data_IF_276010821878
#
_entry.id   IF_276010821878
#
_cell.length_a   1.000
_cell.length_b   1.000
_cell.length_c   1.000
_cell.angle_alpha   90.00
_cell.angle_beta   90.00
_cell.angle_gamma   90.00
#
_symmetry.space_group_name_H-M   'P 1'
#
loop_
_entity.id
_entity.type
_entity.pdbx_description
1 polymer ?
#
# COMPACT_ATOMS: atom_id res chain seq x y z
N UNK A 1 -26.73 58.80 -58.97
CA UNK A 1 -25.23 59.20 -58.34
C UNK A 1 -25.03 58.60 -57.27
N UNK A 2 -23.84 57.78 -57.67
CA UNK A 2 -23.00 57.45 -56.39
C UNK A 2 -23.25 57.62 -54.79
N UNK A 3 -23.29 56.38 -54.09
CA UNK A 3 -22.19 55.23 -54.77
C UNK A 3 -21.24 55.24 -54.04
N UNK A 4 -21.03 54.24 -52.54
CA UNK A 4 -19.40 54.39 -52.15
C UNK A 4 -19.80 53.11 -51.05
N UNK A 5 -19.18 52.23 -51.49
CA UNK A 5 -19.07 50.93 -50.79
C UNK A 5 -18.05 51.23 -49.54
N UNK A 6 -18.24 50.62 -48.47
CA UNK A 6 -17.40 50.78 -47.95
C UNK A 6 -17.26 49.33 -47.24
N UNK A 7 -16.25 48.57 -47.93
CA UNK A 7 -15.60 47.45 -47.56
C UNK A 7 -14.98 47.38 -46.20
N UNK A 8 -15.76 46.55 -45.42
CA UNK A 8 -15.55 46.33 -43.74
C UNK A 8 -14.25 45.00 -43.44
N UNK A 9 -12.72 45.34 -43.82
CA UNK A 9 -12.13 44.11 -43.32
C UNK A 9 -12.17 43.18 -42.20
N UNK A 10 -12.42 41.94 -42.35
CA UNK A 10 -12.71 41.24 -41.30
C UNK A 10 -10.96 40.93 -41.24
N UNK A 11 -10.68 41.31 -39.77
CA UNK A 11 -9.70 40.94 -39.03
C UNK A 11 -9.48 39.24 -38.47
N UNK A 12 -8.57 38.43 -38.86
CA UNK A 12 -9.02 36.85 -38.27
C UNK A 12 -8.21 36.81 -37.30
N UNK A 13 -9.17 36.90 -36.25
CA UNK A 13 -8.71 36.69 -34.97
C UNK A 13 -8.01 34.96 -34.61
N UNK A 14 -6.46 34.86 -34.67
CA UNK A 14 -5.66 33.32 -34.36
C UNK A 14 -6.58 33.15 -32.74
N UNK A 15 -7.60 32.17 -32.88
CA UNK A 15 -6.89 31.37 -31.53
C UNK A 15 -5.15 30.71 -31.46
N UNK A 16 -5.19 31.28 -30.10
CA UNK A 16 -4.34 30.09 -29.48
C UNK A 16 -4.12 29.43 -28.88
N UNK A 17 -3.71 27.95 -29.28
CA UNK A 17 -3.98 26.94 -28.34
C UNK A 17 -3.70 27.12 -27.29
N UNK A 18 -4.83 26.53 -26.66
CA UNK A 18 -5.07 26.41 -24.91
C UNK A 18 -3.88 25.41 -24.68
N UNK A 19 -2.85 25.62 -24.00
CA UNK A 19 -1.84 24.78 -23.57
C UNK A 19 -2.27 24.03 -22.31
N UNK A 20 -2.50 22.46 -23.47
CA UNK A 20 -2.42 21.43 -22.00
C UNK A 20 -1.97 21.79 -20.98
N UNK A 21 -2.80 21.87 -19.83
CA UNK A 21 -1.78 21.82 -18.53
C UNK A 21 -1.90 20.65 -17.99
N UNK A 22 -0.23 20.03 -18.00
CA UNK A 22 -0.12 18.46 -17.72
C UNK A 22 0.09 19.07 -15.92
N UNK A 23 -1.12 17.81 -15.91
CA UNK A 23 -1.23 17.66 -14.20
C UNK A 23 0.42 17.00 -14.13
N UNK A 24 1.37 17.98 -13.12
CA UNK A 24 2.01 17.63 -12.31
C UNK A 24 1.76 17.01 -11.43
N UNK A 25 2.22 15.45 -11.19
CA UNK A 25 1.68 14.93 -10.19
C UNK A 25 2.22 15.07 -8.95
N UNK A 26 1.04 14.79 -7.59
CA UNK A 26 1.68 15.19 -6.61
C UNK A 26 3.08 14.06 -6.39
N UNK A 27 4.55 14.41 -6.40
CA UNK A 27 5.94 13.25 -6.31
C UNK A 27 6.19 12.93 -4.91
N UNK A 28 5.05 13.47 -3.82
CA UNK A 28 5.06 13.32 -2.48
C UNK A 28 4.94 11.98 -2.01
N UNK A 29 5.16 10.97 -1.43
CA UNK A 29 4.91 10.03 -0.84
C UNK A 29 3.78 9.85 -0.06
N UNK A 30 2.40 9.03 0.30
CA UNK A 30 1.42 9.07 0.54
C UNK A 30 1.12 7.72 1.00
N UNK A 31 0.55 7.45 2.40
CA UNK A 31 0.03 6.24 2.56
C UNK A 31 -1.21 6.28 2.43
N UNK A 32 -2.13 5.58 1.01
CA UNK A 32 -3.68 5.40 1.62
C UNK A 32 -3.98 3.71 1.29
N UNK A 33 -5.54 3.33 1.61
CA UNK A 33 -5.91 2.26 1.22
C UNK A 33 -5.32 1.66 -0.05
N UNK A 34 -5.15 0.16 -0.54
CA UNK A 34 -5.02 -0.55 -1.95
C UNK A 34 -6.78 -0.23 -2.26
N UNK A 35 -6.72 -0.42 -4.01
CA UNK A 35 -7.67 -0.93 -4.31
C UNK A 35 -6.89 -1.83 -5.01
N UNK A 36 -8.80 -2.67 -5.82
CA UNK A 36 -8.25 -3.43 -6.96
C UNK A 36 -7.77 -3.41 -7.94
N UNK A 37 -7.16 -1.94 -8.53
CA UNK A 37 -6.45 -1.55 -9.53
C UNK A 37 -5.12 -1.85 -9.28
N UNK A 38 -4.73 -1.62 -8.12
CA UNK A 38 -3.29 -1.95 -7.41
C UNK A 38 -3.17 -3.49 -7.42
N UNK A 39 -4.16 -3.95 -7.33
CA UNK A 39 -3.37 -5.83 -7.50
C UNK A 39 -2.51 -6.29 -8.63
N UNK A 40 -2.30 -6.06 -9.58
CA UNK A 40 -0.95 -6.24 -10.32
C UNK A 40 0.34 -6.26 -9.49
N UNK A 41 0.15 -4.33 -8.83
CA UNK A 41 1.33 -3.72 -8.32
C UNK A 41 1.68 -4.64 -6.92
N UNK A 42 0.67 -4.93 -6.79
CA UNK A 42 0.68 -5.71 -4.77
C UNK A 42 0.80 -7.35 -5.11
N UNK A 43 0.48 -7.91 -6.41
CA UNK A 43 1.19 -8.99 -6.59
C UNK A 43 2.69 -9.42 -6.38
N UNK A 44 3.21 -8.55 -7.35
CA UNK A 44 4.27 -8.26 -7.55
C UNK A 44 5.61 -7.98 -6.13
N UNK A 45 4.83 -7.14 -5.06
CA UNK A 45 5.99 -7.04 -4.42
C UNK A 45 5.54 -7.85 -3.29
N UNK A 46 4.94 -8.66 -3.11
CA UNK A 46 4.38 -10.25 -2.77
C UNK A 46 4.79 -10.98 -3.10
N UNK A 47 5.18 -11.10 -4.32
CA UNK A 47 6.26 -12.57 -5.22
C UNK A 47 7.78 -12.03 -4.58
N UNK A 48 8.29 -10.74 -4.46
CA UNK A 48 9.85 -10.26 -3.71
C UNK A 48 9.60 -10.57 -2.64
N UNK A 49 8.83 -10.56 -1.58
CA UNK A 49 8.80 -10.94 -0.36
C UNK A 49 9.19 -12.26 -0.12
N UNK A 50 8.41 -13.32 -0.69
CA UNK A 50 8.56 -14.46 -0.48
C UNK A 50 9.81 -15.37 -1.45
N UNK A 51 9.97 -14.78 -2.45
CA UNK A 51 11.68 -15.06 -3.40
C UNK A 51 12.45 -15.25 -1.87
N UNK A 52 12.43 -14.16 -0.84
CA UNK A 52 13.72 -14.11 0.21
C UNK A 52 12.88 -14.51 0.92
N UNK A 53 12.06 -15.47 1.32
CA UNK A 53 11.64 -16.10 2.57
C UNK A 53 12.45 -17.84 1.89
N UNK A 54 12.34 -18.44 3.63
CA UNK A 54 12.17 -19.92 3.27
C UNK A 54 11.22 -21.21 3.56
N UNK A 55 10.65 -19.91 4.07
CA UNK A 55 9.14 -20.72 4.34
C UNK A 55 7.94 -20.74 3.39
N UNK A 56 8.18 -20.08 2.47
CA UNK A 56 7.33 -20.18 1.41
C UNK A 56 7.76 -19.81 -0.11
N UNK A 57 6.86 -20.54 -1.02
CA UNK A 57 7.51 -20.80 -2.47
C UNK A 57 6.33 -19.67 -3.35
N UNK A 58 7.57 -19.13 -3.43
CA UNK A 58 6.37 -17.92 -4.73
C UNK A 58 5.69 -18.82 -6.02
N UNK A 59 4.37 -18.50 -5.98
CA UNK A 59 3.47 -18.62 -7.07
C UNK A 59 2.13 -17.81 -7.52
N UNK A 60 2.30 -17.27 -8.49
CA UNK A 60 1.75 -15.42 -8.72
C UNK A 60 0.26 -15.81 -8.41
N UNK A 61 -0.20 -16.91 -8.86
CA UNK A 61 -1.41 -17.05 -9.18
C UNK A 61 -2.36 -17.18 -7.23
N UNK A 62 -1.80 -18.30 -6.72
CA UNK A 62 -1.72 -18.13 -5.68
C UNK A 62 -2.06 -16.76 -4.66
N UNK A 63 -0.67 -15.70 -5.11
CA UNK A 63 -0.48 -14.62 -3.94
C UNK A 63 -1.58 -13.82 -4.85
N UNK A 64 -1.96 -13.50 -5.91
CA UNK A 64 -2.70 -12.34 -6.44
C UNK A 64 -4.38 -13.06 -5.96
N UNK A 65 -4.74 -14.07 -6.03
CA UNK A 65 -6.07 -14.85 -5.52
C UNK A 65 -5.90 -14.07 -3.90
N UNK A 66 -4.64 -14.34 -3.08
CA UNK A 66 -5.03 -13.89 -1.71
C UNK A 66 -4.59 -12.44 -1.55
N UNK A 67 -4.33 -11.53 -2.20
CA UNK A 67 -4.59 -10.23 -2.36
C UNK A 67 -5.81 -9.92 -2.54
N UNK A 68 -6.25 -10.70 -3.54
CA UNK A 68 -7.84 -10.43 -4.22
C UNK A 68 -8.89 -10.74 -3.51
N UNK A 69 -8.97 -11.44 -2.53
CA UNK A 69 -9.69 -12.08 -1.64
C UNK A 69 -9.90 -10.53 -0.57
N UNK A 70 -8.49 -10.40 0.36
CA UNK A 70 -8.60 -9.29 1.22
C UNK A 70 -9.06 -7.71 0.62
N UNK A 71 -8.89 -7.34 -0.61
CA UNK A 71 -9.53 -6.17 -1.61
C UNK A 71 -10.96 -6.52 -1.53
N UNK A 72 -10.78 -7.37 -1.69
CA UNK A 72 -12.55 -7.50 -1.72
C UNK A 72 -13.64 -7.43 -0.39
N UNK A 73 -13.08 -8.12 0.20
CA UNK A 73 -13.82 -8.09 1.96
C UNK A 73 -12.95 -7.19 2.92
N UNK A 74 -13.48 -6.02 2.37
CA UNK A 74 -12.08 -4.22 3.87
C UNK A 74 -13.18 -5.03 5.63
N UNK A 75 -13.84 -5.84 5.62
CA UNK A 75 -14.72 -6.17 6.92
C UNK A 75 -13.62 -6.99 7.58
N UNK A 76 -13.19 -7.78 6.51
CA UNK A 76 -11.47 -8.66 7.18
C UNK A 76 -10.67 -8.19 7.34
N UNK A 77 -10.24 -7.48 6.35
CA UNK A 77 -8.61 -7.23 6.50
C UNK A 77 -9.00 -5.88 5.44
N UNK A 78 -7.05 -5.44 5.62
CA UNK A 78 -6.92 -4.06 4.72
C UNK A 78 -5.81 -3.84 4.11
N UNK A 79 -5.58 -3.75 2.84
CA UNK A 79 -4.36 -3.44 2.41
C UNK A 79 -3.67 -1.93 2.11
N UNK A 80 -2.48 -1.09 3.10
CA UNK A 80 -2.48 -0.02 2.68
C UNK A 80 -0.92 -0.27 2.10
N UNK A 81 -1.05 0.79 0.76
CA UNK A 81 0.22 0.90 0.28
C UNK A 81 0.68 2.65 0.49
N UNK A 82 2.07 2.22 0.30
CA UNK A 82 2.83 3.84 0.15
C UNK A 82 2.96 4.14 -1.08
N UNK A 83 2.58 5.25 -1.70
CA UNK A 83 2.76 5.53 -2.83
C UNK A 83 3.37 7.02 -3.51
N UNK A 84 3.41 7.48 -4.80
CA UNK A 84 3.46 8.63 -5.17
C UNK A 84 1.90 8.63 -6.25
N UNK A 85 2.43 9.35 -7.33
CA UNK A 85 0.90 9.68 -8.06
C UNK A 85 1.29 8.24 -9.02
N UNK A 86 2.75 8.14 -9.61
CA UNK A 86 3.01 7.33 -10.44
C UNK A 86 3.31 5.70 -10.15
N UNK A 87 3.85 5.37 -8.98
CA UNK A 87 3.96 4.27 -7.96
C UNK A 87 3.91 4.03 -6.98
N UNK A 88 3.67 2.46 -6.67
CA UNK A 88 3.86 1.99 -5.43
C UNK A 88 5.13 1.40 -4.95
N UNK A 89 5.67 2.08 -3.83
CA UNK A 89 6.72 1.77 -3.30
C UNK A 89 7.04 0.58 -2.38
N UNK A 90 5.95 0.53 -2.10
CA UNK A 90 5.57 -1.05 -0.67
C UNK A 90 4.06 -1.24 -0.33
N UNK A 91 3.78 -2.41 0.42
CA UNK A 91 2.30 -2.45 0.98
C UNK A 91 2.88 -2.72 2.20
N UNK A 92 1.45 -3.22 3.32
CA UNK A 92 1.04 -4.16 4.50
C UNK A 92 -0.23 -4.42 4.48
N UNK A 93 -0.37 -5.81 4.62
CA UNK A 93 -1.32 -6.62 4.75
C UNK A 93 -1.91 -6.72 6.18
N UNK A 94 -3.33 -6.33 6.43
CA UNK A 94 -3.38 -6.15 7.76
C UNK A 94 -4.84 -7.16 7.67
N UNK A 95 -4.67 -8.05 8.48
CA UNK A 95 -6.20 -9.02 9.14
C UNK A 95 -6.82 -8.84 10.27
N UNK A 96 -8.42 -8.24 10.36
CA UNK A 96 -9.15 -8.29 11.29
C UNK A 96 -9.37 -9.24 12.41
N UNK A 97 -8.70 -9.79 13.59
CA UNK A 97 -9.43 -10.84 14.14
C UNK A 97 -10.27 -10.40 15.47
N UNK A 98 -10.57 -10.83 16.31
CA UNK A 98 -11.09 -11.10 17.59
C UNK A 98 -10.35 -11.64 18.88
N UNK A 99 -9.79 -11.00 19.60
CA UNK A 99 -8.90 -11.06 20.91
C UNK A 99 -10.20 -11.51 22.05
N UNK A 100 -10.75 -12.57 22.16
CA UNK A 100 -11.15 -12.61 23.92
C UNK A 100 -10.22 -12.14 25.13
N UNK A 101 -8.69 -12.43 24.81
CA UNK A 101 -8.19 -11.73 25.79
C UNK A 101 -8.23 -10.39 25.69
N UNK A 102 -8.37 -9.58 25.01
CA UNK A 102 -8.42 -8.39 24.94
C UNK A 102 -9.84 -7.49 25.12
N UNK A 103 -11.08 -8.33 24.62
CA UNK A 103 -12.20 -8.32 24.36
C UNK A 103 -12.50 -7.27 23.37
N UNK A 104 -11.91 -7.11 22.39
CA UNK A 104 -12.27 -6.76 21.26
C UNK A 104 -11.23 -6.86 19.88
N UNK A 105 -11.62 -6.20 18.56
CA UNK A 105 -10.86 -6.27 17.39
C UNK A 105 -9.05 -6.07 17.63
N UNK A 106 -8.73 -6.98 17.37
CA UNK A 106 -7.16 -6.75 16.84
C UNK A 106 -6.79 -6.81 15.18
N UNK A 107 -5.74 -6.74 15.35
CA UNK A 107 -4.64 -6.74 13.83
C UNK A 107 -3.94 -7.71 13.86
N UNK A 108 -3.79 -8.76 12.82
CA UNK A 108 -2.32 -9.29 12.39
C UNK A 108 -2.00 -8.64 11.33
N UNK A 109 -0.75 -8.07 11.40
CA UNK A 109 -0.25 -7.22 10.16
C UNK A 109 0.70 -8.31 9.92
N UNK A 110 0.73 -8.47 8.36
CA UNK A 110 1.15 -9.37 7.30
C UNK A 110 1.93 -8.53 6.02
N UNK A 111 2.77 -9.41 5.45
CA UNK A 111 3.19 -8.95 4.18
C UNK A 111 3.70 -7.34 4.43
N UNK A 112 4.53 -6.83 5.33
CA UNK A 112 5.44 -5.40 5.18
C UNK A 112 6.46 -5.90 4.36
N UNK A 113 6.32 -5.06 3.22
CA UNK A 113 7.51 -5.13 1.98
C UNK A 113 7.44 -3.55 1.05
N UNK A 114 8.85 -3.11 1.54
CA UNK A 114 8.77 -2.11 0.71
C UNK A 114 10.15 -2.76 -0.76
N UNK A 115 9.55 -1.83 -1.48
CA UNK A 115 10.02 -2.35 -3.30
C UNK A 115 11.60 -2.31 -2.84
N UNK A 116 12.74 -3.32 -3.94
CA UNK A 116 14.21 -3.60 -3.29
C UNK A 116 14.79 -1.83 -3.62
N UNK A 117 14.17 -1.70 -4.83
CA UNK A 117 14.59 -0.15 -5.71
C UNK A 117 14.65 1.14 -4.22
N UNK A 118 13.69 0.58 -3.30
CA UNK A 118 12.95 2.13 -2.65
C UNK A 118 12.73 1.71 -0.90
N UNK A 119 13.54 0.71 -0.65
CA UNK A 119 14.60 0.61 0.40
C UNK A 119 15.23 1.85 1.06
N UNK A 120 15.61 1.84 2.75
CA UNK A 120 16.23 2.62 3.30
C UNK A 120 15.96 4.22 3.00
N UNK A 121 14.79 4.52 2.76
CA UNK A 121 13.74 6.18 2.53
C UNK A 121 13.01 6.09 3.75
N UNK A 122 12.62 5.02 4.38
CA UNK A 122 11.93 5.51 5.43
C UNK A 122 10.42 5.11 5.60
N UNK A 123 10.00 4.78 3.97
CA UNK A 123 9.14 4.08 3.68
C UNK A 123 7.66 3.28 4.16
N UNK A 124 8.99 1.89 5.12
CA UNK A 124 8.68 1.18 6.32
C UNK A 124 8.03 1.86 7.06
N UNK A 125 8.85 3.14 7.77
CA UNK A 125 8.49 3.26 8.73
C UNK A 125 6.79 4.05 8.28
N UNK A 126 6.96 4.82 7.67
CA UNK A 126 5.97 5.53 7.15
C UNK A 126 4.66 4.45 6.82
N UNK A 127 4.70 3.34 6.55
CA UNK A 127 3.69 2.45 6.72
C UNK A 127 3.38 2.26 8.17
N UNK A 128 4.32 1.42 8.90
CA UNK A 128 3.82 1.11 10.11
C UNK A 128 3.14 2.38 10.98
N UNK A 129 4.09 3.60 11.08
CA UNK A 129 3.11 4.58 11.46
C UNK A 129 1.74 5.21 11.21
N UNK A 130 1.59 4.89 9.85
CA UNK A 130 0.18 4.80 9.41
C UNK A 130 -0.77 3.86 10.28
N UNK A 131 -0.46 2.64 10.50
CA UNK A 131 -1.09 1.65 11.12
C UNK A 131 -1.27 1.38 12.03
N UNK A 132 -0.33 2.31 13.02
CA UNK A 132 -0.28 2.28 14.42
C UNK A 132 -1.65 3.08 14.74
N UNK A 133 -1.81 4.54 13.87
CA UNK A 133 -2.72 5.92 13.92
C UNK A 133 -3.95 4.82 13.34
N UNK A 134 -4.30 4.48 12.25
CA UNK A 134 -5.24 3.57 11.89
C UNK A 134 -5.50 3.12 13.04
N UNK A 135 -4.90 1.79 14.03
CA UNK A 135 -5.45 1.18 14.53
C UNK A 135 -6.05 1.82 15.59
N UNK A 136 -5.38 2.62 16.54
CA UNK A 136 -5.93 3.58 17.50
C UNK A 136 -7.24 4.59 16.97
N UNK A 137 -7.42 5.03 16.17
CA UNK A 137 -8.52 5.78 15.72
C UNK A 137 -9.72 4.48 15.38
N UNK A 138 -9.27 3.10 14.72
CA UNK A 138 -10.18 2.43 14.90
C UNK A 138 -10.56 1.41 16.33
N UNK A 139 -9.84 1.92 17.13
CA UNK A 139 -10.16 1.35 18.89
C UNK A 139 -9.52 -0.02 18.31
N UNK A 140 -8.62 -0.61 17.86
CA UNK A 140 -7.99 -2.13 18.19
C UNK A 140 -7.11 -2.09 19.30
N UNK A 141 -7.40 -3.23 19.86
CA UNK A 141 -6.54 -3.48 20.81
C UNK A 141 -5.14 -3.92 20.67
N UNK A 142 -4.97 -4.70 19.70
CA UNK A 142 -3.45 -4.77 19.23
C UNK A 142 -3.19 -5.26 18.25
N UNK A 143 -1.77 -5.09 17.91
CA UNK A 143 -1.00 -5.02 16.52
C UNK A 143 -0.38 -6.42 16.87
N UNK A 144 -0.15 -8.07 15.96
CA UNK A 144 0.51 -8.73 16.32
C UNK A 144 1.33 -8.99 15.12
N UNK A 145 2.54 -9.39 14.58
CA UNK A 145 3.09 -9.55 13.74
C UNK A 145 3.64 -10.88 13.41
N UNK A 146 4.01 -11.56 12.45
CA UNK A 146 4.94 -12.79 12.44
C UNK A 146 6.18 -11.96 11.38
N UNK A 147 7.33 -12.14 11.83
CA UNK A 147 8.80 -11.63 11.22
C UNK A 147 9.62 -12.93 10.92
N UNK A 148 10.77 -13.14 10.12
CA UNK A 148 11.42 -14.31 10.20
C UNK A 148 12.00 -13.95 11.35
N UNK A 149 12.47 -14.95 11.92
CA UNK A 149 13.05 -15.86 12.72
C UNK A 149 15.37 -15.35 12.52
N UNK A 150 15.22 -15.92 11.44
CA UNK A 150 16.77 -15.46 11.05
C UNK A 150 17.19 -14.18 10.82
N UNK A 151 16.23 -13.04 9.79
CA UNK A 151 16.67 -11.71 9.76
C UNK A 151 16.35 -10.80 11.23
N UNK A 152 17.77 -10.79 11.58
CA UNK A 152 18.12 -9.42 12.62
C UNK A 152 17.44 -8.25 11.95
N UNK A 153 17.96 -7.88 10.57
CA UNK A 153 16.85 -6.49 10.30
C UNK A 153 15.91 -6.20 10.29
N UNK A 154 14.78 -7.57 9.95
CA UNK A 154 13.91 -7.11 10.27
C UNK A 154 12.65 -7.12 11.77
N UNK A 155 13.37 -7.80 13.07
CA UNK A 155 13.43 -8.09 14.28
C UNK A 155 13.84 -6.36 14.32
N UNK A 156 14.99 -5.84 14.23
CA UNK A 156 15.55 -4.95 14.50
C UNK A 156 14.66 -3.41 14.21
N UNK A 157 14.21 -3.59 12.61
CA UNK A 157 13.33 -2.40 12.34
C UNK A 157 11.66 -2.74 13.29
N UNK A 158 11.51 -3.77 13.52
CA UNK A 158 10.01 -3.61 14.06
C UNK A 158 9.86 -3.14 15.42
N UNK A 159 11.42 -3.68 16.33
CA UNK A 159 11.49 -3.29 17.62
C UNK A 159 11.52 -1.79 17.64
N UNK A 160 12.21 -0.99 16.68
CA UNK A 160 12.51 0.37 16.43
C UNK A 160 10.95 1.05 16.31
N UNK A 161 9.88 0.21 15.85
CA UNK A 161 8.69 0.49 15.95
C UNK A 161 7.92 0.39 17.19
N UNK A 162 8.38 -0.04 18.64
CA UNK A 162 7.87 -0.16 19.33
C UNK A 162 7.09 -1.76 19.93
N UNK A 163 7.51 -2.83 18.83
CA UNK A 163 7.32 -4.07 19.20
C UNK A 163 8.03 -4.70 19.69
N UNK A 164 7.61 -5.76 20.78
CA UNK A 164 8.05 -6.49 21.45
C UNK A 164 8.00 -7.83 21.28
N UNK A 165 8.91 -8.64 21.22
CA UNK A 165 8.42 -10.20 21.15
C UNK A 165 7.33 -10.77 21.70
N UNK A 166 6.28 -11.61 21.39
CA UNK A 166 5.77 -12.57 22.39
C UNK A 166 6.16 -13.41 23.06
N UNK A 167 5.57 -14.11 24.20
CA UNK A 167 5.79 -15.60 24.79
C UNK A 167 5.10 -16.45 23.60
N UNK A 168 4.51 -15.96 22.85
CA UNK A 168 3.70 -17.06 22.05
C UNK A 168 4.46 -17.67 21.13
N UNK A 169 4.35 -18.89 20.42
CA UNK A 169 4.97 -19.11 19.62
C UNK A 169 3.82 -19.78 18.25
N UNK A 170 4.00 -19.46 17.41
CA UNK A 170 3.53 -19.66 15.85
C UNK A 170 3.58 -20.93 15.60
N UNK A 171 2.19 -22.04 15.79
CA UNK A 171 2.36 -23.30 15.21
C UNK A 171 1.40 -23.65 13.81
N UNK A 172 1.61 -23.99 12.74
CA UNK A 172 1.06 -24.06 11.58
C UNK A 172 0.58 -25.81 11.38
N UNK A 173 -0.79 -25.81 10.75
CA UNK A 173 -1.07 -27.10 9.91
C UNK A 173 -0.84 -27.19 8.63
N UNK A 174 -0.93 -27.28 7.71
CA UNK A 174 -1.58 -27.12 6.23
C UNK A 174 -2.58 -28.02 6.19
N UNK A 175 -3.51 -27.47 5.73
CA UNK A 175 -4.83 -28.19 5.00
C UNK A 175 -4.70 -28.46 3.66
N UNK A 176 -4.63 -29.88 3.03
CA UNK A 176 -4.67 -29.69 2.03
C UNK A 176 -6.31 -29.95 1.24
#
# INVERSE_FOLDING_TARGET
>A
MSGSENRATVESVRTVPESSKESVGDDRPRVEPATIEDLPALTELVMNLFGGSGDFTPDHALQERGLELILEQPSRGRIFVVRNDDQIFGMVNLLFTISTARGGFVILMEDVVIHPDHRGQGYGTMLVDYVVDFARKKQFKRITLLTDRISAESQDFFKKQGFDYSSMIPMRRIID
#
